data_IF_498411139341
#
_entry.id   IF_498411139341
#
_cell.length_a   1.000
_cell.length_b   1.000
_cell.length_c   1.000
_cell.angle_alpha   90.00
_cell.angle_beta   90.00
_cell.angle_gamma   90.00
#
_symmetry.space_group_name_H-M   'P 1'
#
loop_
_entity.id
_entity.type
_entity.pdbx_description
1 polymer ?
#
# COMPACT_ATOMS: atom_id res chain seq x y z
N UNK A 1 -2.28 -10.34 15.65
CA UNK A 1 -3.08 -11.56 16.17
C UNK A 1 -2.43 -12.79 15.27
N UNK A 2 -2.60 -13.01 13.95
CA UNK A 2 -1.80 -13.61 12.71
C UNK A 2 -0.76 -14.17 12.75
N UNK A 3 0.09 -13.06 13.54
CA UNK A 3 1.60 -12.69 13.23
C UNK A 3 2.32 -13.69 14.58
N UNK A 4 1.71 -14.27 15.84
CA UNK A 4 1.58 -14.41 16.62
C UNK A 4 1.13 -16.33 16.52
N UNK A 5 0.11 -16.28 15.70
CA UNK A 5 -0.31 -17.75 15.90
C UNK A 5 0.63 -18.43 14.80
N UNK A 6 1.00 -17.52 13.55
CA UNK A 6 1.90 -18.54 12.96
C UNK A 6 3.39 -18.87 13.45
N UNK A 7 3.92 -17.74 14.27
CA UNK A 7 4.97 -18.02 15.29
C UNK A 7 4.71 -19.53 16.12
N UNK A 8 3.25 -19.28 16.90
CA UNK A 8 3.46 -20.71 17.63
C UNK A 8 3.56 -21.95 16.73
N UNK A 9 2.81 -21.75 15.54
CA UNK A 9 2.88 -22.95 14.71
C UNK A 9 4.28 -23.52 14.59
N UNK A 10 5.58 -22.63 14.21
CA UNK A 10 6.97 -22.56 13.92
C UNK A 10 7.34 -23.89 14.76
N UNK A 11 7.26 -22.69 16.26
CA UNK A 11 7.59 -23.48 17.03
C UNK A 11 6.85 -25.11 17.45
N UNK A 12 5.90 -24.81 17.40
CA UNK A 12 5.44 -26.28 17.52
C UNK A 12 5.44 -27.22 16.54
N UNK A 13 6.16 -27.04 15.68
CA UNK A 13 6.58 -27.66 14.48
C UNK A 13 8.03 -28.38 14.81
N UNK A 14 8.78 -27.30 15.19
CA UNK A 14 10.39 -27.26 15.92
C UNK A 14 10.18 -28.43 16.66
N UNK A 15 9.31 -28.35 18.10
CA UNK A 15 8.96 -28.97 18.89
C UNK A 15 9.30 -30.52 18.62
N UNK A 16 7.96 -30.77 17.50
CA UNK A 16 7.68 -32.07 16.90
C UNK A 16 8.14 -32.61 16.16
N UNK A 17 9.41 -31.92 15.65
CA UNK A 17 10.56 -32.56 15.14
C UNK A 17 11.59 -33.12 15.55
N UNK A 18 12.09 -32.57 16.74
CA UNK A 18 13.08 -32.63 17.73
C UNK A 18 12.36 -34.40 18.78
N UNK A 19 11.25 -33.68 19.17
CA UNK A 19 10.79 -35.23 20.03
C UNK A 19 9.95 -36.25 20.13
N UNK A 20 9.98 -36.22 18.43
CA UNK A 20 9.52 -37.68 17.63
C UNK A 20 10.59 -38.60 17.34
N UNK A 21 10.20 -39.82 17.39
CA UNK A 21 11.15 -40.85 17.12
C UNK A 21 10.30 -41.38 15.56
N UNK A 22 9.61 -41.00 15.09
CA UNK A 22 9.14 -41.22 13.69
C UNK A 22 9.90 -40.68 12.77
N UNK A 23 10.32 -40.72 11.38
CA UNK A 23 11.44 -39.63 11.20
C UNK A 23 10.25 -39.48 9.87
N UNK A 24 9.33 -39.96 9.79
CA UNK A 24 8.42 -39.27 8.11
C UNK A 24 7.56 -38.01 9.16
N UNK A 25 6.89 -38.25 10.73
CA UNK A 25 6.60 -37.06 11.01
C UNK A 25 7.10 -35.90 11.47
N UNK A 26 8.90 -36.29 11.82
CA UNK A 26 9.60 -35.16 11.70
C UNK A 26 10.13 -34.45 10.59
N UNK A 27 10.51 -35.37 9.61
CA UNK A 27 10.61 -34.74 8.29
C UNK A 27 9.28 -33.33 7.62
N UNK A 28 8.17 -34.16 7.71
CA UNK A 28 7.02 -33.43 7.52
C UNK A 28 6.83 -32.20 8.37
N UNK A 29 7.12 -31.91 9.66
CA UNK A 29 7.23 -31.29 10.76
C UNK A 29 8.01 -29.95 10.21
N UNK A 30 9.57 -30.38 9.80
CA UNK A 30 10.51 -29.33 9.55
C UNK A 30 9.69 -29.23 8.23
N UNK A 31 9.37 -29.50 7.00
CA UNK A 31 8.75 -28.76 5.88
C UNK A 31 7.64 -27.85 6.57
N UNK A 32 6.69 -28.20 7.18
CA UNK A 32 5.85 -27.10 7.46
C UNK A 32 6.58 -25.71 8.53
N UNK A 33 7.57 -25.96 9.00
CA UNK A 33 8.26 -25.54 10.05
C UNK A 33 8.85 -24.26 9.20
N UNK A 34 9.19 -24.89 7.89
CA UNK A 34 9.54 -23.85 6.84
C UNK A 34 9.13 -22.98 5.94
N UNK A 35 7.78 -23.78 5.27
CA UNK A 35 6.77 -23.01 4.84
C UNK A 35 6.42 -21.78 5.57
N UNK A 36 5.93 -21.92 6.99
CA UNK A 36 5.62 -21.23 7.94
C UNK A 36 6.78 -20.13 8.21
N UNK A 37 7.96 -20.02 8.18
CA UNK A 37 9.11 -19.09 8.24
C UNK A 37 8.86 -18.50 7.12
N UNK A 38 8.88 -18.78 5.94
CA UNK A 38 8.74 -18.64 4.46
C UNK A 38 7.51 -17.28 4.34
N UNK A 39 6.79 -17.53 4.83
CA UNK A 39 5.16 -17.08 5.08
C UNK A 39 5.05 -15.95 5.99
N UNK A 40 5.88 -16.06 6.71
CA UNK A 40 6.62 -14.86 8.01
C UNK A 40 7.58 -14.06 7.36
N UNK A 41 8.36 -14.24 6.75
CA UNK A 41 9.64 -13.56 6.13
C UNK A 41 9.06 -12.66 5.10
N UNK A 42 8.52 -13.35 3.83
CA UNK A 42 8.18 -12.72 3.03
C UNK A 42 7.32 -11.60 2.98
N UNK A 43 6.16 -11.43 3.60
CA UNK A 43 4.97 -10.31 4.02
C UNK A 43 6.12 -9.36 5.00
N UNK A 44 6.93 -10.21 5.66
CA UNK A 44 7.85 -8.72 6.31
C UNK A 44 8.44 -7.69 5.81
N UNK A 45 9.18 -8.78 4.79
CA UNK A 45 10.25 -8.00 4.07
C UNK A 45 9.16 -6.98 2.72
N UNK A 46 8.13 -6.90 2.45
CA UNK A 46 7.64 -7.04 2.00
C UNK A 46 6.79 -5.24 2.54
N UNK A 47 6.44 -5.30 3.68
CA UNK A 47 6.39 -4.50 4.58
C UNK A 47 6.86 -3.29 4.74
N UNK A 48 8.23 -3.85 5.39
CA UNK A 48 9.41 -3.21 5.52
C UNK A 48 9.64 -1.92 3.80
N UNK A 49 9.66 -2.63 2.94
CA UNK A 49 10.18 -1.94 2.13
C UNK A 49 8.78 -1.11 1.46
N UNK A 50 7.55 -1.24 1.44
CA UNK A 50 6.31 -0.16 1.21
C UNK A 50 6.33 0.76 2.54
N UNK A 51 6.69 0.14 3.54
CA UNK A 51 6.76 1.63 4.40
C UNK A 51 8.32 2.34 5.13
N UNK A 52 8.94 1.88 4.11
CA UNK A 52 10.29 2.27 4.27
C UNK A 52 10.36 3.43 3.27
N UNK A 53 10.25 4.89 3.69
CA UNK A 53 10.11 6.18 2.80
C UNK A 53 8.79 6.42 2.76
N UNK A 54 7.37 6.22 3.64
CA UNK A 54 6.05 6.24 2.88
C UNK A 54 5.70 8.00 3.30
N UNK A 55 6.55 8.80 4.37
CA UNK A 55 6.15 9.89 5.14
C UNK A 55 7.12 10.65 3.82
N UNK A 56 8.25 10.15 2.92
CA UNK A 56 8.60 10.64 1.92
C UNK A 56 7.45 11.07 1.27
N UNK A 57 7.07 10.18 0.36
CA UNK A 57 6.39 9.69 -0.84
C UNK A 57 4.28 11.10 -0.12
N UNK A 58 4.73 10.52 0.89
CA UNK A 58 3.48 11.18 1.44
C UNK A 58 3.84 12.81 1.32
N UNK A 59 5.00 13.50 1.83
CA UNK A 59 5.30 14.78 1.43
C UNK A 59 5.06 15.43 0.05
N UNK A 60 6.10 14.31 -0.69
CA UNK A 60 5.65 14.65 -2.18
C UNK A 60 4.18 15.03 -2.57
N UNK A 61 3.49 14.07 -2.09
CA UNK A 61 1.94 13.64 -2.56
C UNK A 61 1.14 15.21 -1.96
N UNK A 62 1.68 15.73 -1.05
CA UNK A 62 1.24 16.68 -0.45
C UNK A 62 1.70 18.23 -1.55
N UNK A 63 2.86 18.26 -1.68
CA UNK A 63 2.96 19.07 -2.38
C UNK A 63 2.69 19.50 -3.92
N UNK A 64 2.37 18.25 -4.50
CA UNK A 64 1.61 17.82 -5.95
C UNK A 64 0.58 18.19 -6.09
N UNK A 65 -0.27 17.99 -4.55
CA UNK A 65 -1.76 18.04 -4.28
C UNK A 65 -1.87 19.79 -4.59
N UNK A 66 -1.20 20.57 -3.41
CA UNK A 66 -1.06 22.46 -3.18
C UNK A 66 -0.87 22.75 -5.32
N UNK A 67 0.21 22.17 -5.43
CA UNK A 67 0.62 22.38 -7.25
C UNK A 67 -0.44 22.34 -8.16
N UNK A 68 -1.33 21.29 -7.83
CA UNK A 68 -2.68 20.71 -9.24
C UNK A 68 -3.79 21.86 -8.63
N UNK A 69 -3.94 22.13 -7.82
CA UNK A 69 -5.29 22.92 -7.18
C UNK A 69 -4.71 24.54 -7.31
N UNK A 70 -3.45 25.20 -6.95
CA UNK A 70 -3.11 26.50 -7.41
C UNK A 70 -3.30 26.54 -9.11
N UNK A 71 -2.91 25.53 -9.68
CA UNK A 71 -3.12 25.34 -11.13
C UNK A 71 -4.57 25.62 -11.44
N UNK A 72 -5.17 24.82 -11.07
CA UNK A 72 -6.94 24.36 -11.30
C UNK A 72 -7.39 25.83 -10.71
N UNK A 73 -7.14 26.53 -10.04
CA UNK A 73 -8.01 27.97 -9.16
C UNK A 73 -7.27 29.04 -9.88
N UNK A 74 -5.91 29.12 -10.00
CA UNK A 74 -5.14 29.62 -11.34
C UNK A 74 -5.66 30.10 -12.78
N UNK A 75 -6.23 30.86 -12.81
CA UNK A 75 -6.87 31.73 -14.25
C UNK A 75 -6.01 31.70 -15.34
N UNK A 76 -4.06 31.32 -14.94
CA UNK A 76 -3.26 31.33 -15.90
C UNK A 76 -3.35 29.79 -16.78
N UNK A 77 -4.14 28.77 -16.06
CA UNK A 77 -4.32 28.10 -16.84
C UNK A 77 -5.29 27.71 -17.49
N UNK A 78 -6.18 28.65 -17.45
CA UNK A 78 -6.99 28.58 -19.04
C UNK A 78 -7.00 28.97 -19.83
N UNK A 79 -7.79 27.87 -20.87
CA UNK A 79 -8.09 28.10 -22.27
C UNK A 79 -8.25 29.83 -22.65
N UNK A 80 -8.20 29.75 -23.90
CA UNK A 80 -9.17 30.94 -24.31
C UNK A 80 -10.16 31.02 -24.36
N UNK A 81 -11.00 30.06 -24.08
CA UNK A 81 -12.47 30.09 -23.69
C UNK A 81 -12.58 29.73 -22.67
N UNK A 82 -11.92 29.91 -21.11
CA UNK A 82 -12.26 30.51 -19.99
C UNK A 82 -11.55 28.96 -18.95
N UNK A 83 -11.87 27.67 -20.09
CA UNK A 83 -11.55 26.53 -19.53
C UNK A 83 -10.19 25.64 -19.26
N UNK A 84 -10.52 24.99 -18.10
CA UNK A 84 -8.95 24.38 -17.56
C UNK A 84 -7.97 23.85 -18.92
N UNK A 85 -6.94 24.04 -18.94
CA UNK A 85 -6.33 23.53 -20.39
C UNK A 85 -6.19 21.81 -19.97
N UNK A 86 -6.29 21.23 -20.90
CA UNK A 86 -6.33 19.92 -21.13
C UNK A 86 -5.54 19.14 -20.25
N UNK A 87 -4.02 20.11 -20.52
CA UNK A 87 -3.33 19.26 -20.04
C UNK A 87 -2.75 18.97 -18.02
N UNK A 88 -3.70 19.96 -17.65
CA UNK A 88 -3.95 19.82 -16.09
C UNK A 88 -5.11 19.00 -15.80
N UNK A 89 -6.55 19.26 -16.49
CA UNK A 89 -7.43 18.37 -16.25
C UNK A 89 -6.54 17.20 -16.42
N UNK A 90 -5.69 17.01 -17.40
CA UNK A 90 -5.57 15.33 -17.34
C UNK A 90 -4.42 14.78 -15.98
N UNK A 91 -3.64 16.38 -15.49
CA UNK A 91 -3.05 15.96 -14.43
C UNK A 91 -3.84 15.72 -13.63
N UNK A 92 -5.25 16.25 -13.19
CA UNK A 92 -5.58 16.00 -12.39
C UNK A 92 -6.74 14.73 -12.37
N UNK A 93 -7.22 14.47 -13.71
CA UNK A 93 -7.44 13.21 -13.53
C UNK A 93 -7.17 11.76 -13.57
N UNK A 94 -5.32 11.54 -13.76
CA UNK A 94 -4.45 10.86 -13.36
C UNK A 94 -4.66 10.91 -11.72
N UNK A 95 -4.36 12.22 -11.12
CA UNK A 95 -4.17 12.01 -9.23
C UNK A 95 -5.59 11.55 -8.86
N UNK A 96 -6.81 11.91 -9.28
CA UNK A 96 -8.03 11.55 -9.06
C UNK A 96 -8.12 9.88 -8.94
N UNK A 97 -7.73 9.36 -10.17
CA UNK A 97 -7.82 7.59 -10.18
C UNK A 97 -6.69 7.24 -9.17
N UNK A 98 -5.63 7.37 -9.17
CA UNK A 98 -4.37 7.06 -8.51
C UNK A 98 -4.92 7.20 -6.60
N UNK A 99 -5.83 8.60 -6.16
CA UNK A 99 -5.65 8.51 -4.99
C UNK A 99 -7.30 7.66 -4.74
N UNK A 100 -7.88 7.70 -5.37
CA UNK A 100 -9.02 6.39 -5.63
C UNK A 100 -8.64 5.12 -5.55
N UNK A 101 -7.87 4.72 -6.45
CA UNK A 101 -7.39 3.66 -6.30
C UNK A 101 -6.28 2.84 -5.49
N UNK A 102 -5.56 3.90 -4.66
CA UNK A 102 -4.83 3.60 -3.41
C UNK A 102 -5.77 3.27 -2.03
N UNK A 103 -6.84 4.35 -2.32
CA UNK A 103 -7.41 4.35 -0.76
C UNK A 103 -8.04 3.11 -0.79
N UNK A 104 -9.06 2.62 -2.09
CA UNK A 104 -9.49 1.34 -1.71
C UNK A 104 -8.65 0.08 -2.16
N UNK A 105 -7.61 0.09 -2.50
CA UNK A 105 -6.53 -0.91 -2.01
C UNK A 105 -6.08 -0.99 -0.42
N UNK A 106 -6.24 0.12 -0.05
CA UNK A 106 -5.90 0.44 1.74
C UNK A 106 -6.75 -0.04 2.27
N UNK A 107 -7.94 -0.18 2.27
CA UNK A 107 -9.27 -0.13 2.88
C UNK A 107 -9.63 -1.95 2.19
N UNK A 108 -8.54 -2.75 1.68
CA UNK A 108 -8.86 -3.93 1.31
C UNK A 108 -8.39 -5.11 2.62
N UNK A 109 -9.48 -5.63 3.22
CA UNK A 109 -8.96 -6.52 4.58
C UNK A 109 -7.57 -7.33 4.41
N UNK A 110 -7.14 -8.10 3.49
CA UNK A 110 -6.32 -8.73 2.88
C UNK A 110 -4.84 -8.36 2.35
N UNK A 111 -4.94 -6.94 1.94
CA UNK A 111 -3.47 -6.47 0.41
C UNK A 111 -3.55 -4.87 1.54
N UNK A 112 -4.55 -4.53 2.22
CA UNK A 112 -4.50 -3.50 2.56
C UNK A 112 -3.23 -2.75 3.40
N UNK A 113 -2.90 -4.31 4.07
CA UNK A 113 -1.55 -3.57 5.20
C UNK A 113 -0.42 -3.47 4.49
N UNK A 114 -0.03 -4.07 2.70
CA UNK A 114 1.11 -3.64 2.03
C UNK A 114 0.83 -2.34 1.47
N UNK A 115 -0.26 -1.50 1.39
CA UNK A 115 -0.65 -0.21 0.71
C UNK A 115 -0.85 0.98 2.08
N UNK A 116 0.63 1.43 2.40
CA UNK A 116 0.82 2.56 3.43
C UNK A 116 0.25 3.80 2.79
N UNK A 117 -0.52 4.33 4.11
CA UNK A 117 -1.13 5.59 3.64
C UNK A 117 -0.36 6.96 3.26
N UNK A 118 -0.46 6.69 2.10
CA UNK A 118 0.63 7.89 1.45
C UNK A 118 0.34 8.97 0.51
N UNK A 119 -1.00 8.48 0.56
CA UNK A 119 -2.23 10.18 0.48
C UNK A 119 -2.70 11.17 1.88
N UNK A 120 -2.92 10.07 2.70
CA UNK A 120 -3.31 10.65 3.94
C UNK A 120 -4.85 11.41 3.48
N UNK A 121 -5.39 12.36 4.13
CA UNK A 121 -6.32 13.26 3.92
C UNK A 121 -6.89 13.83 2.44
N UNK A 122 -6.17 13.61 1.62
CA UNK A 122 -5.91 14.39 0.51
C UNK A 122 -7.19 13.47 0.00
N UNK A 123 -7.73 14.17 -0.59
CA UNK A 123 -8.91 13.52 -1.56
C UNK A 123 -8.64 13.83 -3.07
N UNK A 124 -9.99 13.98 -3.78
CA UNK A 124 -9.94 13.97 -5.21
C UNK A 124 -9.67 15.44 -5.21
N UNK A 125 -9.38 16.08 -6.68
CA UNK A 125 -10.05 17.43 -6.97
C UNK A 125 -11.25 17.18 -8.18
N UNK A 126 -12.06 18.12 -7.63
CA UNK A 126 -13.28 18.35 -7.96
C UNK A 126 -12.85 19.62 -9.30
N UNK A 127 -12.57 18.85 -10.39
CA UNK A 127 -12.83 19.90 -12.04
C UNK A 127 -13.93 20.28 -12.55
N UNK A 128 -14.80 19.57 -12.21
CA UNK A 128 -16.10 19.75 -13.02
C UNK A 128 -16.91 21.30 -12.06
N UNK A 129 -16.46 21.80 -11.29
CA UNK A 129 -16.62 22.68 -10.70
C UNK A 129 -16.27 24.26 -11.76
N UNK A 130 -14.86 24.04 -12.39
CA UNK A 130 -14.35 25.26 -12.50
C UNK A 130 -14.43 24.89 -14.09
N UNK A 131 -15.88 24.90 -14.67
CA UNK A 131 -16.10 24.76 -16.15
C UNK A 131 -16.87 26.24 -16.31
#
# INVERSE_FOLDING_TARGET
MLFWVIIIFIVLGIILAIYTENEALSTFAIICSIIGFIALVCPAFALAINYFGYKAVLQTNIETYKALTYKAESGACRDQFGLLSKDVLDEIQNWNEEVTHYKAMEDNFWLGIFYPDVYGDLGTIDYELYK
#
